data_IF_730819453402
#
_entry.id   IF_730819453402
#
_cell.length_a   1.000
_cell.length_b   1.000
_cell.length_c   1.000
_cell.angle_alpha   90.00
_cell.angle_beta   90.00
_cell.angle_gamma   90.00
#
_symmetry.space_group_name_H-M   'P 1'
#
loop_
_entity.id
_entity.type
_entity.pdbx_description
1 polymer ?
#
# COMPACT_ATOMS: atom_id res chain seq x y z
N UNK A 1 12.01 -24.44 10.53
CA UNK A 1 10.45 -23.79 10.31
C UNK A 1 10.59 -23.04 8.96
N UNK A 2 9.59 -23.52 7.84
CA UNK A 2 9.20 -23.16 6.70
C UNK A 2 8.60 -22.02 6.56
N UNK A 3 9.07 -20.97 6.08
CA UNK A 3 8.32 -19.55 6.30
C UNK A 3 7.60 -19.92 5.05
N UNK A 4 6.54 -20.00 5.20
CA UNK A 4 5.20 -20.18 4.24
C UNK A 4 5.30 -18.49 3.80
N UNK A 5 5.76 -18.31 2.87
CA UNK A 5 5.33 -16.89 1.83
C UNK A 5 3.94 -17.33 1.87
N UNK A 6 3.61 -15.77 2.65
CA UNK A 6 1.93 -15.54 3.15
C UNK A 6 1.75 -15.51 2.02
N UNK A 7 0.48 -16.41 0.97
CA UNK A 7 0.01 -16.35 0.09
C UNK A 7 -1.93 -15.48 0.23
N UNK A 8 -1.32 -14.57 0.82
CA UNK A 8 -2.79 -14.14 1.37
C UNK A 8 -3.08 -13.05 0.05
N UNK A 9 -3.42 -12.78 -0.56
CA UNK A 9 -4.16 -12.10 -2.05
C UNK A 9 -3.93 -10.97 -1.24
N UNK A 10 -4.13 -10.70 0.15
CA UNK A 10 -4.76 -9.32 0.00
C UNK A 10 -2.55 -8.43 0.13
N UNK A 11 -2.21 -9.44 0.42
CA UNK A 11 -0.70 -8.47 0.50
C UNK A 11 0.22 -8.47 -1.04
N UNK A 12 -0.26 -9.46 -2.02
CA UNK A 12 -0.08 -9.10 -3.39
C UNK A 12 -0.54 -7.89 -4.08
N UNK A 13 -1.97 -7.33 -3.56
CA UNK A 13 -2.48 -6.16 -3.91
C UNK A 13 -1.94 -4.76 -3.35
N UNK A 14 -1.27 -5.34 -1.98
CA UNK A 14 -0.42 -3.94 -1.18
C UNK A 14 0.62 -3.98 -2.03
N UNK A 15 1.59 -5.04 -2.17
CA UNK A 15 2.38 -4.40 -3.28
C UNK A 15 2.47 -4.11 -4.41
N UNK A 16 1.16 -4.36 -5.12
CA UNK A 16 1.39 -3.71 -6.59
C UNK A 16 0.95 -2.04 -6.32
N UNK A 17 0.29 -1.84 -5.11
CA UNK A 17 -0.14 -0.46 -5.01
C UNK A 17 0.71 -0.26 -4.59
N UNK A 18 1.78 -0.19 -3.28
CA UNK A 18 3.16 0.42 -3.08
C UNK A 18 4.06 0.57 -4.25
N UNK A 19 4.13 -0.73 -5.31
CA UNK A 19 5.01 -0.57 -6.28
C UNK A 19 4.72 0.75 -7.51
N UNK A 20 3.38 0.83 -7.24
CA UNK A 20 2.99 2.09 -8.23
C UNK A 20 2.95 3.09 -7.72
N UNK A 21 2.91 3.15 -6.39
CA UNK A 21 2.97 4.99 -5.50
C UNK A 21 4.26 5.36 -5.89
N UNK A 22 5.43 4.08 -5.92
CA UNK A 22 6.64 4.86 -6.06
C UNK A 22 7.45 5.11 -7.24
N UNK A 23 6.66 4.05 -8.21
CA UNK A 23 6.87 4.42 -9.68
C UNK A 23 6.46 5.71 -9.63
N UNK A 24 5.47 5.61 -10.40
CA UNK A 24 4.27 6.51 -10.64
C UNK A 24 3.33 7.48 -9.86
N UNK A 25 3.89 7.50 -8.78
CA UNK A 25 3.39 8.91 -7.69
C UNK A 25 1.94 8.67 -7.56
N UNK A 26 0.86 7.21 -8.14
CA UNK A 26 -0.35 6.91 -7.97
C UNK A 26 -0.60 5.66 -8.46
N UNK A 27 -1.77 5.23 -7.50
CA UNK A 27 -2.56 3.93 -8.58
C UNK A 27 -3.74 4.18 -8.59
N UNK A 28 -4.05 3.73 -10.27
CA UNK A 28 -5.27 4.13 -10.66
C UNK A 28 -6.23 2.60 -10.94
N UNK A 29 -7.81 2.81 -10.24
CA UNK A 29 -8.13 1.44 -10.16
C UNK A 29 -9.55 1.49 -10.98
N UNK A 30 -10.21 1.22 -12.06
CA UNK A 30 -11.86 0.62 -11.87
C UNK A 30 -12.44 -0.67 -11.12
N UNK A 31 -13.48 0.05 -10.38
CA UNK A 31 -13.96 -1.01 -9.36
C UNK A 31 -15.09 -1.20 -9.51
N UNK A 32 -16.15 -2.54 -9.54
CA UNK A 32 -17.34 -1.70 -9.11
C UNK A 32 -18.02 -1.98 -7.70
N UNK A 33 -18.11 -1.12 -7.35
CA UNK A 33 -18.33 -0.76 -5.48
C UNK A 33 -19.47 -2.13 -5.02
N UNK A 34 -20.06 -2.77 -5.44
CA UNK A 34 -20.60 -3.93 -5.62
C UNK A 34 -19.62 -5.65 -5.82
N UNK A 35 -19.57 -6.05 -4.51
CA UNK A 35 -19.99 -5.81 -3.35
C UNK A 35 -18.43 -5.34 -2.76
N UNK A 36 -19.46 -4.47 -1.45
CA UNK A 36 -19.02 -3.98 -0.54
C UNK A 36 -17.62 -3.76 -0.10
N UNK A 37 -17.51 -5.36 -0.04
CA UNK A 37 -15.97 -5.86 0.74
C UNK A 37 -14.83 -5.61 -0.50
N UNK A 38 -14.76 -5.89 -1.96
CA UNK A 38 -13.90 -5.39 -2.75
C UNK A 38 -13.19 -3.85 -2.35
N UNK A 39 -14.41 -2.93 -2.14
CA UNK A 39 -14.25 -1.80 -2.20
C UNK A 39 -13.11 -1.82 -1.16
N UNK A 40 -13.94 -2.00 0.30
CA UNK A 40 -12.99 -2.07 1.45
C UNK A 40 -11.43 -2.82 1.83
N UNK A 41 -11.19 -3.86 0.89
CA UNK A 41 -10.07 -5.03 0.55
C UNK A 41 -9.31 -3.40 -0.27
N UNK A 42 -9.46 -2.94 -1.10
CA UNK A 42 -8.70 -1.94 -1.57
C UNK A 42 -8.23 -1.08 -1.04
N UNK A 43 -9.04 -0.30 -0.05
CA UNK A 43 -8.66 1.11 0.88
C UNK A 43 -7.67 0.49 1.78
N UNK A 44 -8.10 -1.11 2.25
CA UNK A 44 -7.24 -1.80 2.91
C UNK A 44 -6.02 -1.47 2.99
N UNK A 45 -5.85 -2.17 1.52
CA UNK A 45 -4.50 -2.58 0.66
C UNK A 45 -4.03 -1.02 0.15
N UNK A 46 -4.82 0.05 0.07
CA UNK A 46 -4.01 1.29 -0.07
C UNK A 46 -3.23 2.10 0.92
N UNK A 47 -4.11 1.57 2.15
CA UNK A 47 -3.37 1.73 3.72
C UNK A 47 -2.15 1.49 4.43
N UNK A 48 -2.51 0.02 3.91
CA UNK A 48 -1.10 -0.97 4.14
C UNK A 48 0.21 -0.12 3.07
N UNK A 49 -0.02 0.09 1.79
CA UNK A 49 0.88 0.51 1.23
C UNK A 49 1.71 1.59 1.38
N UNK A 50 1.09 2.62 1.42
CA UNK A 50 0.97 3.79 2.29
C UNK A 50 2.32 3.52 3.33
N UNK A 51 1.75 2.77 4.78
CA UNK A 51 2.56 2.27 5.65
C UNK A 51 3.93 1.80 5.35
N UNK A 52 3.79 0.54 4.36
CA UNK A 52 5.12 -0.27 3.55
C UNK A 52 6.22 1.08 3.01
N UNK A 53 5.64 1.96 2.52
CA UNK A 53 6.06 3.48 1.79
C UNK A 53 6.63 4.06 3.22
N UNK A 54 6.66 3.96 4.60
CA UNK A 54 7.11 5.16 5.31
C UNK A 54 5.97 5.93 5.55
N UNK A 55 4.94 5.99 4.91
CA UNK A 55 4.00 7.43 5.09
C UNK A 55 2.30 7.02 5.00
N UNK A 56 1.51 7.78 4.10
CA UNK A 56 0.13 7.35 4.03
C UNK A 56 -0.24 8.09 2.58
N UNK A 57 -1.14 7.21 2.22
CA UNK A 57 -2.13 6.72 0.83
C UNK A 57 -3.21 7.78 1.22
N UNK A 58 -3.12 8.66 0.13
CA UNK A 58 -4.71 9.15 0.40
C UNK A 58 -5.53 8.13 -0.89
N UNK A 59 -6.69 8.28 -0.46
CA UNK A 59 -7.75 7.11 -1.28
C UNK A 59 -8.81 8.84 -2.05
N UNK A 60 -8.88 8.35 -3.37
CA UNK A 60 -9.70 9.61 -3.72
C UNK A 60 -11.06 8.15 -4.70
N UNK A 61 -12.22 8.70 -4.48
CA UNK A 61 -13.02 7.78 -5.60
C UNK A 61 -13.58 8.85 -6.27
N UNK A 62 -13.65 8.74 -7.73
CA UNK A 62 -14.63 9.39 -8.45
C UNK A 62 -16.26 9.17 -8.54
N UNK A 63 -16.85 9.57 -9.16
CA UNK A 63 -17.92 9.42 -9.44
C UNK A 63 -18.32 8.21 -10.18
N UNK A 64 -19.54 7.75 -10.18
CA UNK A 64 -19.86 6.16 -10.92
C UNK A 64 -20.00 7.10 -12.56
N UNK A 65 -19.70 6.17 -13.08
CA UNK A 65 -20.30 5.82 -14.83
C UNK A 65 -22.01 6.31 -15.35
N UNK A 66 -22.67 5.87 -14.20
CA UNK A 66 -23.37 5.90 -14.16
C UNK A 66 -24.85 4.98 -13.66
N UNK A 67 -26.10 4.97 -13.58
CA UNK A 67 -27.12 4.17 -13.00
C UNK A 67 -27.00 2.32 -13.95
N UNK A 68 -26.61 2.24 -14.75
CA UNK A 68 -25.92 1.27 -15.92
C UNK A 68 -25.21 0.94 -15.75
N UNK A 69 -23.61 1.25 -15.32
CA UNK A 69 -22.55 0.99 -14.82
C UNK A 69 -22.16 2.18 -13.46
N UNK A 70 -22.48 0.86 -12.41
CA UNK A 70 -21.87 1.61 -11.42
C UNK A 70 -20.50 1.72 -10.91
N UNK A 71 -19.53 1.10 -12.22
CA UNK A 71 -18.13 1.73 -12.20
C UNK A 71 -17.81 3.01 -12.12
N UNK A 72 -16.82 2.88 -10.51
CA UNK A 72 -16.33 3.73 -9.79
C UNK A 72 -14.66 4.04 -10.57
N UNK A 73 -14.14 5.13 -10.49
CA UNK A 73 -13.00 5.15 -10.68
C UNK A 73 -12.11 5.96 -9.13
N UNK A 74 -11.72 4.72 -8.71
CA UNK A 74 -10.32 5.04 -7.32
C UNK A 74 -9.06 5.40 -7.69
N UNK A 75 -8.48 6.60 -7.51
CA UNK A 75 -7.33 7.23 -7.46
C UNK A 75 -6.69 7.22 -6.47
N UNK A 76 -5.23 6.51 -5.85
CA UNK A 76 -4.64 6.15 -4.53
C UNK A 76 -3.59 7.18 -5.05
N UNK A 77 -3.27 7.97 -4.18
CA UNK A 77 -2.17 9.00 -4.13
C UNK A 77 -0.62 8.78 -3.03
N UNK A 78 0.09 8.74 -2.96
CA UNK A 78 1.17 8.87 -1.57
C UNK A 78 1.17 10.29 -1.25
N UNK A 79 1.13 10.44 0.14
CA UNK A 79 1.50 11.52 1.04
C UNK A 79 2.49 11.45 1.56
N UNK A 80 3.82 12.34 1.04
CA UNK A 80 4.51 12.68 1.81
C UNK A 80 4.25 14.85 2.31
N UNK A 81 3.91 14.85 3.44
CA UNK A 81 3.20 16.15 3.85
C UNK A 81 4.53 16.75 4.01
N UNK A 82 5.76 16.20 4.24
CA UNK A 82 6.85 17.25 4.84
C UNK A 82 7.69 16.52 4.13
N UNK A 83 8.05 15.75 2.95
CA UNK A 83 9.34 15.91 2.04
C UNK A 83 10.00 14.38 2.55
N UNK A 84 10.04 14.12 3.62
CA UNK A 84 11.18 13.58 4.59
C UNK A 84 10.70 11.45 4.44
N UNK A 85 9.71 11.00 3.88
CA UNK A 85 9.55 9.85 3.70
C UNK A 85 10.03 8.82 3.15
N UNK A 86 11.47 9.36 2.23
CA UNK A 86 12.29 8.59 1.76
C UNK A 86 13.41 9.25 3.08
N UNK A 87 13.75 9.46 3.66
CA UNK A 87 14.28 10.21 5.23
C UNK A 87 14.06 8.93 6.22
N UNK A 88 12.82 8.78 6.45
CA UNK A 88 12.18 7.99 7.30
C UNK A 88 12.21 6.55 6.86
N UNK A 89 12.23 6.24 5.43
CA UNK A 89 12.27 4.57 5.37
C UNK A 89 13.55 4.36 5.27
N UNK A 90 14.63 4.94 5.38
CA UNK A 90 15.90 5.04 5.45
C UNK A 90 16.88 5.00 6.66
N UNK A 91 16.21 5.75 7.68
CA UNK A 91 16.44 5.50 9.30
C UNK A 91 15.73 4.10 9.51
N UNK A 92 14.35 3.68 9.45
CA UNK A 92 13.97 2.68 9.36
C UNK A 92 14.68 1.37 8.72
N UNK A 93 14.79 1.15 7.42
CA UNK A 93 15.70 0.13 7.17
C UNK A 93 17.38 0.26 8.27
N UNK A 94 17.74 1.09 8.17
CA UNK A 94 18.94 1.05 8.89
C UNK A 94 19.03 0.56 10.44
N UNK A 95 17.83 0.95 10.80
CA UNK A 95 17.52 0.51 12.31
C UNK A 95 16.94 -1.00 12.45
N UNK A 96 16.07 -1.45 11.55
CA UNK A 96 16.11 -2.60 11.32
C UNK A 96 17.71 -3.74 10.74
N UNK A 97 17.94 -3.35 10.06
CA UNK A 97 19.93 -3.79 10.13
C UNK A 97 20.36 -4.07 11.24
N UNK A 98 20.47 -3.02 12.18
CA UNK A 98 21.31 -3.27 13.20
C UNK A 98 20.59 -3.71 14.42
N UNK A 99 19.11 -4.07 14.14
CA UNK A 99 18.89 -4.85 15.37
C UNK A 99 18.95 -6.72 14.27
N UNK A 100 18.80 -7.05 13.25
CA UNK A 100 18.89 -8.31 13.06
C UNK A 100 20.34 -8.61 13.05
N UNK A 101 21.44 -7.45 12.55
CA UNK A 101 22.56 -7.71 13.25
C UNK A 101 23.05 -8.25 14.86
N UNK A 102 22.46 -7.63 15.64
CA UNK A 102 22.54 -7.67 16.85
C UNK A 102 21.95 -9.09 17.55
N UNK A 103 20.53 -9.56 16.93
CA UNK A 103 20.09 -10.71 17.30
C UNK A 103 21.04 -12.01 16.59
N UNK A 104 21.70 -11.82 15.51
CA UNK A 104 22.27 -12.82 14.88
C UNK A 104 23.81 -13.01 15.76
N UNK A 105 24.16 -11.92 16.43
CA UNK A 105 25.47 -11.99 17.23
C UNK A 105 25.39 -12.58 18.27
N UNK A 106 24.35 -12.48 19.01
CA UNK A 106 23.69 -13.30 20.48
C UNK A 106 23.65 -14.70 20.29
N UNK A 107 23.73 -14.95 19.10
CA UNK A 107 23.43 -16.53 18.80
C UNK A 107 24.51 -17.60 18.27
#
# INVERSE_FOLDING_TARGET
MRSETSKDPQWDRVIEIASKLWIDGQYIAEIDPSPAQRFVDLQWAAHQAGRVLGGRARVRVGPSRGPADPTVTLTVTYVDPDGRSLQRAEEGLEKLMRTVLAEQNDR
#
